data_IF_847879678683
#
_entry.id   IF_847879678683
#
_cell.length_a   1.000
_cell.length_b   1.000
_cell.length_c   1.000
_cell.angle_alpha   90.00
_cell.angle_beta   90.00
_cell.angle_gamma   90.00
#
_symmetry.space_group_name_H-M   'P 1'
#
loop_
_entity.id
_entity.type
_entity.pdbx_description
1 polymer ?
#
# COMPACT_ATOMS: atom_id res chain seq x y z
N UNK A 1 -12.77 3.49 -4.37
CA UNK A 1 -12.05 2.04 -4.54
C UNK A 1 -10.94 1.74 -2.93
N UNK A 2 -10.78 0.89 -2.49
CA UNK A 2 -9.84 0.83 -1.21
C UNK A 2 -7.99 0.39 -1.94
N UNK A 3 -7.05 0.96 -2.01
CA UNK A 3 -5.66 0.90 -2.47
C UNK A 3 -4.88 0.24 -0.53
N UNK A 4 -4.64 -0.72 -1.06
CA UNK A 4 -3.54 -1.38 0.38
C UNK A 4 -2.25 -1.15 -0.63
N UNK A 5 -0.97 -0.50 -0.09
CA UNK A 5 -0.11 -0.90 -0.68
C UNK A 5 1.24 -1.07 0.95
N UNK A 6 1.72 -2.27 0.51
CA UNK A 6 2.41 -2.96 1.44
C UNK A 6 3.77 -3.49 0.91
N UNK A 7 4.93 -3.48 1.90
CA UNK A 7 6.32 -2.99 2.08
C UNK A 7 6.95 -4.34 3.45
N UNK A 8 7.60 -5.67 2.02
CA UNK A 8 7.72 -6.32 3.05
C UNK A 8 9.29 -6.35 3.61
N UNK A 9 9.80 -6.01 4.47
CA UNK A 9 11.10 -5.30 4.76
C UNK A 9 12.57 -7.00 4.64
N UNK A 10 11.74 -8.05 4.91
CA UNK A 10 12.27 -9.35 4.95
C UNK A 10 13.04 -9.53 3.48
N UNK A 11 11.90 -9.65 2.65
CA UNK A 11 11.99 -9.48 1.08
C UNK A 11 12.52 -8.85 0.02
N UNK A 12 12.52 -7.22 0.64
CA UNK A 12 12.57 -6.24 0.07
C UNK A 12 11.44 -5.96 -1.35
N UNK A 13 10.32 -6.66 -0.73
CA UNK A 13 8.81 -6.74 -1.79
C UNK A 13 8.19 -5.38 -1.94
N UNK A 14 7.57 -4.69 -2.71
CA UNK A 14 6.59 -3.66 -2.20
C UNK A 14 5.54 -4.47 -3.55
N UNK A 15 4.10 -4.66 -2.74
CA UNK A 15 2.67 -5.23 -3.77
C UNK A 15 1.74 -4.35 -2.84
N UNK A 16 0.63 -4.42 -4.53
CA UNK A 16 -0.42 -3.92 -4.12
C UNK A 16 -1.68 -5.01 -4.08
N UNK A 17 -2.75 -4.20 -3.19
CA UNK A 17 -4.28 -4.85 -2.88
C UNK A 17 -4.99 -3.50 -3.48
N UNK A 18 -6.65 -4.33 -4.20
CA UNK A 18 -7.22 -3.20 -4.32
C UNK A 18 -8.45 -3.66 -3.93
N UNK A 19 -9.50 -3.29 -3.52
CA UNK A 19 -10.50 -3.70 -3.07
C UNK A 19 -10.99 -5.58 -2.56
N UNK A 20 -9.57 -5.96 -1.91
CA UNK A 20 -9.41 -6.69 -1.08
C UNK A 20 -8.61 -7.93 -1.68
N UNK A 21 -8.79 -7.47 -3.14
CA UNK A 21 -8.08 -8.39 -4.33
C UNK A 21 -6.25 -8.06 -4.16
N UNK A 22 -5.20 -8.92 -3.94
CA UNK A 22 -4.20 -8.83 -4.09
C UNK A 22 -3.97 -8.65 -5.91
N UNK A 23 -3.18 -7.44 -5.66
CA UNK A 23 -2.59 -7.16 -7.13
C UNK A 23 -1.21 -8.03 -8.11
N UNK A 24 -0.51 -8.11 -6.41
CA UNK A 24 0.56 -8.81 -7.25
C UNK A 24 1.76 -7.83 -6.90
N UNK A 25 3.41 -8.48 -6.57
CA UNK A 25 4.27 -8.27 -6.43
C UNK A 25 4.86 -6.88 -7.69
N UNK A 26 4.90 -5.46 -7.30
CA UNK A 26 5.42 -4.27 -8.24
C UNK A 26 7.07 -4.22 -8.74
N UNK A 27 7.73 -4.50 -7.74
CA UNK A 27 8.87 -4.41 -7.06
C UNK A 27 9.75 -5.71 -5.99
N UNK A 28 11.21 -5.78 -6.32
CA UNK A 28 11.71 -6.91 -5.17
C UNK A 28 13.01 -6.23 -5.25
N UNK A 29 13.52 -6.68 -4.09
CA UNK A 29 15.10 -6.43 -4.28
C UNK A 29 15.62 -4.74 -3.25
N UNK A 30 13.94 -4.29 -3.00
CA UNK A 30 14.26 -2.89 -2.00
C UNK A 30 14.68 -2.86 -0.49
N UNK A 31 15.88 -2.61 -0.21
CA UNK A 31 15.80 -2.24 0.76
C UNK A 31 16.30 -0.86 1.84
N UNK A 32 15.21 -0.03 1.87
CA UNK A 32 15.12 1.92 2.08
C UNK A 32 14.47 1.77 3.10
N UNK A 33 14.99 2.94 3.67
CA UNK A 33 13.37 3.65 4.71
C UNK A 33 12.73 4.27 3.94
N UNK A 34 11.30 4.09 3.86
CA UNK A 34 10.49 4.85 3.27
C UNK A 34 8.95 5.37 3.99
N UNK A 35 9.02 6.13 2.94
CA UNK A 35 7.58 7.09 3.62
C UNK A 35 6.54 6.89 3.10
N UNK A 36 5.48 6.87 3.11
CA UNK A 36 4.06 6.93 2.34
C UNK A 36 3.97 8.17 2.03
N UNK A 37 3.40 8.27 1.12
CA UNK A 37 3.43 9.48 -0.20
C UNK A 37 1.92 9.58 -0.78
N UNK A 38 0.99 10.20 -1.14
CA UNK A 38 0.59 10.00 -1.74
C UNK A 38 0.52 11.45 -2.84
N UNK A 39 -0.20 11.22 -4.40
CA UNK A 39 -0.45 12.42 -5.17
C UNK A 39 -1.73 12.03 -5.54
N UNK A 40 -2.32 13.60 -6.00
CA UNK A 40 -3.27 13.81 -7.27
C UNK A 40 -3.34 14.75 -8.27
N UNK A 41 -3.11 14.42 -9.20
CA UNK A 41 -3.56 15.43 -10.50
C UNK A 41 -4.81 17.00 -10.48
N UNK A 42 -5.52 16.53 -9.93
CA UNK A 42 -6.74 17.20 -9.50
C UNK A 42 -7.23 16.82 -7.62
N UNK A 43 -8.59 17.81 -7.30
CA UNK A 43 -8.91 17.66 -6.51
C UNK A 43 -9.52 16.49 -6.20
N UNK A 44 -9.07 15.85 -4.95
CA UNK A 44 -9.35 14.06 -4.99
C UNK A 44 -9.82 14.25 -3.14
N UNK A 45 -10.67 13.83 -2.37
CA UNK A 45 -11.14 13.37 -1.43
C UNK A 45 -10.87 11.72 -0.50
N UNK A 46 -10.22 11.74 -0.15
CA UNK A 46 -9.16 10.35 0.63
C UNK A 46 -9.61 10.40 1.89
N UNK A 47 -9.42 9.17 2.42
CA UNK A 47 -9.17 8.66 3.86
C UNK A 47 -8.22 8.02 4.17
N UNK A 48 -7.38 8.33 5.15
CA UNK A 48 -5.67 6.87 4.68
C UNK A 48 -5.87 5.93 6.10
N UNK A 49 -5.83 5.17 6.52
CA UNK A 49 -5.41 3.82 7.40
C UNK A 49 -4.44 3.63 7.61
N UNK A 50 -3.23 3.64 8.61
CA UNK A 50 -2.03 3.63 9.47
C UNK A 50 -2.38 2.65 9.88
N UNK A 51 -3.39 1.93 10.75
CA UNK A 51 -3.68 0.99 11.75
C UNK A 51 -4.29 1.87 13.14
N UNK A 52 -4.68 2.83 12.55
CA UNK A 52 -6.06 3.49 13.28
C UNK A 52 -7.22 2.59 12.86
N UNK A 53 -7.37 1.89 12.30
CA UNK A 53 -9.02 1.41 12.09
C UNK A 53 -8.65 -0.34 11.61
N UNK A 54 -9.39 -1.17 11.53
CA UNK A 54 -9.33 -2.59 10.76
C UNK A 54 -8.70 -2.36 9.76
N UNK A 55 -8.13 -2.88 9.02
CA UNK A 55 -7.34 -3.32 7.48
C UNK A 55 -8.55 -3.93 7.00
N UNK A 56 -8.96 -3.68 5.46
CA UNK A 56 -9.94 -3.98 4.65
C UNK A 56 -9.50 -5.21 3.84
N UNK A 57 -8.46 -5.77 3.77
CA UNK A 57 -7.22 -6.78 3.67
C UNK A 57 -6.89 -7.61 4.80
N UNK A 58 -7.28 -8.71 5.14
CA UNK A 58 -7.17 -9.54 5.81
C UNK A 58 -5.75 -10.79 5.07
N UNK A 59 -4.93 -11.23 5.11
CA UNK A 59 -3.72 -12.19 4.79
C UNK A 59 -4.44 -13.61 5.31
#
# INVERSE_FOLDING_TARGET
DVLGCGYCLNTGQIFFIMNSKYLGIAYIGLFYTWYPSIGSNCVCSLKVNFGQDEFKYKE
#
